data_IF_521790156146
#
_entry.id   IF_521790156146
#
_cell.length_a   1.000
_cell.length_b   1.000
_cell.length_c   1.000
_cell.angle_alpha   90.00
_cell.angle_beta   90.00
_cell.angle_gamma   90.00
#
_symmetry.space_group_name_H-M   'P 1'
#
loop_
_entity.id
_entity.type
_entity.pdbx_description
1 polymer ?
#
# COMPACT_ATOMS: atom_id res chain seq x y z
N UNK A 1 6.74 -11.94 15.08
CA UNK A 1 7.07 -12.54 14.03
C UNK A 1 6.28 -10.95 13.15
N UNK A 2 7.67 -10.56 12.59
CA UNK A 2 7.68 -9.68 11.42
C UNK A 2 7.60 -10.74 10.16
N UNK A 3 6.51 -11.17 9.80
CA UNK A 3 6.06 -11.92 8.76
C UNK A 3 6.38 -11.07 7.40
N UNK A 4 7.62 -11.83 6.63
CA UNK A 4 8.18 -11.06 5.23
C UNK A 4 6.64 -10.87 4.03
N UNK A 5 6.48 -9.70 3.55
CA UNK A 5 5.73 -9.41 3.14
C UNK A 5 4.69 -10.07 2.30
N UNK A 6 4.15 -10.74 2.29
CA UNK A 6 3.28 -11.64 1.32
C UNK A 6 3.33 -11.13 0.06
N UNK A 7 3.25 -11.52 -1.25
CA UNK A 7 3.64 -10.95 -2.18
C UNK A 7 2.00 -11.12 -3.25
N UNK A 8 0.81 -11.39 -2.43
CA UNK A 8 -0.70 -11.68 -2.94
C UNK A 8 -0.81 -9.96 -3.09
N UNK A 9 -1.36 -10.38 -4.81
CA UNK A 9 -1.66 -8.89 -5.36
C UNK A 9 -3.47 -8.42 -4.71
N UNK A 10 -3.50 -7.40 -3.68
CA UNK A 10 -4.44 -7.54 -2.57
C UNK A 10 -4.39 -5.88 -2.33
N UNK A 11 -4.72 -4.90 -4.23
CA UNK A 11 -4.22 -3.84 -4.25
C UNK A 11 -4.90 -2.25 -2.93
N UNK A 12 -3.79 -1.78 -2.54
CA UNK A 12 -4.54 -0.47 -1.81
C UNK A 12 -4.16 0.52 -2.52
N UNK A 13 -5.43 1.79 -1.92
CA UNK A 13 -4.58 3.17 -2.13
C UNK A 13 -4.26 3.71 -1.16
N UNK A 14 -3.33 4.16 -0.69
CA UNK A 14 -2.31 5.37 -0.12
C UNK A 14 -2.75 6.61 0.15
N UNK A 15 -2.37 7.36 0.85
CA UNK A 15 -3.06 8.75 1.08
C UNK A 15 -2.05 9.60 -0.23
N UNK A 16 -1.18 8.99 -0.44
CA UNK A 16 -0.15 9.74 -1.45
C UNK A 16 -0.67 9.63 -2.74
N UNK A 17 -1.26 8.75 -2.99
CA UNK A 17 -2.34 8.72 -4.56
C UNK A 17 -1.41 7.27 -4.86
N UNK A 18 -0.63 6.63 -4.57
CA UNK A 18 0.24 5.66 -4.80
C UNK A 18 -0.48 4.52 -4.95
N UNK A 19 -0.65 3.42 -5.81
CA UNK A 19 -1.49 2.35 -5.87
C UNK A 19 -0.34 1.12 -4.83
N UNK A 20 -0.31 0.41 -3.72
CA UNK A 20 0.36 -0.10 -2.91
C UNK A 20 -0.11 -2.29 -3.42
N UNK A 21 0.90 -3.02 -3.70
CA UNK A 21 0.09 -4.45 -3.75
C UNK A 21 -0.29 -4.92 -3.07
N UNK A 22 -0.29 -4.45 -1.71
CA UNK A 22 -0.71 -4.54 -0.44
C UNK A 22 -0.86 -4.00 0.25
N UNK A 23 -1.11 -3.83 1.90
CA UNK A 23 -1.58 -3.40 3.04
C UNK A 23 0.17 -3.11 3.07
N UNK A 24 0.62 -4.63 3.27
CA UNK A 24 2.04 -4.32 4.04
C UNK A 24 3.35 -4.20 3.24
N UNK A 25 3.15 -3.95 1.80
CA UNK A 25 3.94 -3.12 1.08
C UNK A 25 3.46 -1.21 1.17
N UNK A 26 2.14 -0.93 1.34
CA UNK A 26 2.11 0.28 1.88
C UNK A 26 2.58 0.92 3.28
N UNK A 27 2.82 -0.36 4.29
CA UNK A 27 3.53 0.17 5.19
C UNK A 27 5.16 0.29 5.32
N UNK A 28 5.24 -0.94 4.04
CA UNK A 28 7.23 -0.93 4.17
C UNK A 28 7.55 0.29 3.57
N UNK A 29 6.63 0.65 2.54
CA UNK A 29 6.86 2.06 1.74
C UNK A 29 6.71 3.63 2.81
N UNK A 30 5.82 3.54 3.36
CA UNK A 30 6.26 4.41 4.40
C UNK A 30 6.78 4.78 5.63
N UNK A 31 7.58 3.26 6.08
CA UNK A 31 8.92 3.63 6.93
C UNK A 31 10.62 3.56 5.90
N UNK A 32 10.13 3.09 5.12
CA UNK A 32 11.23 3.05 3.93
C UNK A 32 10.99 5.12 3.53
N UNK A 33 10.63 5.87 3.09
CA UNK A 33 10.07 6.98 2.79
C UNK A 33 10.14 8.04 4.04
N UNK A 34 10.28 7.83 5.45
CA UNK A 34 9.85 8.12 6.14
C UNK A 34 8.44 8.95 6.06
N UNK A 35 7.56 8.72 5.49
CA UNK A 35 6.45 9.47 5.21
C UNK A 35 5.66 8.45 5.48
N UNK A 36 4.41 9.53 6.17
CA UNK A 36 2.84 8.98 6.61
C UNK A 36 2.07 8.74 5.89
N UNK A 37 1.68 7.36 5.04
CA UNK A 37 1.10 7.10 4.34
C UNK A 37 -0.16 6.31 5.17
N UNK A 38 -0.89 6.20 4.63
CA UNK A 38 -2.32 5.79 5.18
C UNK A 38 -2.95 5.30 4.17
N UNK A 39 -3.56 3.88 4.39
CA UNK A 39 -4.41 3.24 3.43
C UNK A 39 -5.95 3.95 3.57
N UNK A 40 -6.27 4.77 1.75
CA UNK A 40 -7.45 5.71 2.05
C UNK A 40 -8.55 4.63 1.39
N UNK A 41 -8.22 3.59 0.47
CA UNK A 41 -9.08 2.69 0.04
C UNK A 41 -8.59 1.26 0.01
N UNK A 42 -9.70 0.26 -0.01
CA UNK A 42 -9.09 -0.97 -0.51
C UNK A 42 -9.67 -1.26 -2.10
N UNK A 43 -8.95 -1.55 -2.58
CA UNK A 43 -8.52 -1.28 -4.12
C UNK A 43 -7.24 -0.49 -4.76
N UNK A 44 -7.19 -0.32 -5.98
CA UNK A 44 -6.34 0.60 -6.85
C UNK A 44 -6.59 1.91 -6.51
N UNK A 45 -5.60 3.48 -6.61
CA UNK A 45 -6.20 4.54 -6.27
C UNK A 45 -6.84 5.24 -7.54
N UNK A 46 -6.11 4.07 -8.89
CA UNK A 46 -6.85 5.15 -10.06
C UNK A 46 -7.45 3.46 -10.88
N UNK A 47 -8.63 3.09 -10.53
CA UNK A 47 -9.10 1.48 -11.19
C UNK A 47 -10.63 2.04 -12.24
N UNK A 48 -10.03 3.25 -13.51
CA UNK A 48 -10.97 3.89 -14.19
C UNK A 48 -10.71 4.50 -15.25
N UNK A 49 -10.28 3.91 -16.11
CA UNK A 49 -11.05 4.10 -17.15
C UNK A 49 -11.12 2.21 -18.43
#
# INVERSE_FOLDING_TARGET
DAEDCHTNYIPVCGSNGDTYQNECFLRRAACKHQKEITMVSRGPCYSGT
#
